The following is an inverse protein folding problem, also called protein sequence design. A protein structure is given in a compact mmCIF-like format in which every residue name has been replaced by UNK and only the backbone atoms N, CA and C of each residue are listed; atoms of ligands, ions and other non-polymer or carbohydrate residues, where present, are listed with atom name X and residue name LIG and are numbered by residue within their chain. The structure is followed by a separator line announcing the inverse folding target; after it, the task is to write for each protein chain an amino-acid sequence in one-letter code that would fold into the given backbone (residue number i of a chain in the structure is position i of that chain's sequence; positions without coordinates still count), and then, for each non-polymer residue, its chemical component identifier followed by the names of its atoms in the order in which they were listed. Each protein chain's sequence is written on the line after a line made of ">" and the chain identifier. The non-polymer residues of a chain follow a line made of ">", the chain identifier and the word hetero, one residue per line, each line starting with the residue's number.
data_IF_067483134255
#
_entry.id   IF_067483134255
#
_cell.length_a   1.000
_cell.length_b   1.000
_cell.length_c   1.000
_cell.angle_alpha   90.00
_cell.angle_beta   90.00
_cell.angle_gamma   90.00
#
_symmetry.space_group_name_H-M   'P 1'
#
loop_
_entity.id
_entity.type
_entity.pdbx_description
1 polymer ?
#
# COMPACT_ATOMS: atom_id res chain seq x y z
N UNK A 1 -8.78 10.50 2.42
CA UNK A 1 -7.98 9.13 2.08
C UNK A 1 -9.04 8.11 3.05
N UNK A 2 -9.41 6.89 2.18
CA UNK A 2 -10.18 5.56 3.13
C UNK A 2 -9.08 4.57 3.15
N UNK A 3 -8.65 4.40 4.65
CA UNK A 3 -8.13 3.41 4.67
C UNK A 3 -8.50 1.68 4.93
N UNK A 4 -8.29 0.64 3.91
CA UNK A 4 -9.40 -0.55 4.04
C UNK A 4 -8.23 -1.79 4.77
N UNK A 5 -8.60 -2.51 5.35
CA UNK A 5 -7.85 -3.30 6.25
C UNK A 5 -7.32 -4.62 4.89
N UNK A 6 -6.18 -4.70 5.31
CA UNK A 6 -5.44 -5.96 4.46
C UNK A 6 -5.37 -6.89 5.27
N UNK A 7 -5.17 -8.42 4.53
CA UNK A 7 -5.41 -9.54 4.92
C UNK A 7 -3.83 -9.85 4.54
N UNK A 8 -3.02 -9.50 5.72
CA UNK A 8 -1.81 -9.83 5.53
C UNK A 8 -0.99 -10.05 6.85
N UNK A 9 0.10 -11.06 7.12
CA UNK A 9 0.90 -10.52 8.52
C UNK A 9 1.73 -9.44 8.42
N UNK A 10 1.98 -8.64 7.39
CA UNK A 10 2.93 -7.44 7.20
C UNK A 10 1.99 -5.78 7.21
N UNK A 11 1.37 -6.24 6.49
CA UNK A 11 0.36 -4.72 6.21
C UNK A 11 -0.84 -4.69 6.71
N UNK A 12 -1.34 -3.72 7.76
CA UNK A 12 -2.47 -3.58 8.70
C UNK A 12 -3.52 -2.96 7.47
N UNK A 13 -3.14 -2.00 6.63
CA UNK A 13 -4.28 -1.68 5.81
C UNK A 13 -3.82 -0.90 4.80
N UNK A 14 -4.64 -0.16 3.81
CA UNK A 14 -3.69 0.73 2.78
C UNK A 14 -5.13 1.52 2.26
N UNK A 15 -4.68 2.47 1.85
CA UNK A 15 -5.93 3.59 1.01
C UNK A 15 -5.02 4.08 -0.45
N UNK A 16 -5.79 4.41 -0.80
CA UNK A 16 -5.29 4.96 -2.33
C UNK A 16 -6.09 6.65 -2.59
N UNK A 17 -5.07 7.52 -3.46
CA UNK A 17 -5.68 8.54 -3.61
C UNK A 17 -6.08 8.27 -5.29
N UNK A 18 -6.34 8.67 -5.92
CA UNK A 18 -6.70 8.10 -7.50
C UNK A 18 -6.27 9.34 -8.13
N UNK A 19 -6.59 10.65 -7.84
CA UNK A 19 -6.25 12.08 -8.16
C UNK A 19 -4.77 12.37 -8.25
N UNK A 20 -3.92 11.56 -7.42
CA UNK A 20 -2.69 11.74 -7.34
C UNK A 20 -1.74 10.47 -7.36
N UNK A 21 -2.23 9.41 -7.89
CA UNK A 21 -2.21 8.10 -7.59
C UNK A 21 -0.67 7.43 -6.53
N UNK A 22 -1.31 8.35 -5.19
CA UNK A 22 -0.54 7.84 -4.20
C UNK A 22 -1.37 6.62 -3.46
N UNK A 23 -0.41 5.52 -2.93
CA UNK A 23 -1.02 4.42 -2.35
C UNK A 23 -0.32 4.62 -1.13
N UNK A 24 -0.93 4.74 0.32
CA UNK A 24 -0.60 4.86 1.51
C UNK A 24 -0.98 3.15 2.21
N UNK A 25 0.44 3.15 2.69
CA UNK A 25 0.61 1.42 3.31
C UNK A 25 0.90 1.73 4.66
N UNK A 26 -0.25 0.92 6.07
CA UNK A 26 -0.01 1.18 7.07
C UNK A 26 0.48 -0.42 7.41
N UNK A 27 1.83 -0.41 7.77
CA UNK A 27 2.34 -1.65 8.49
C UNK A 27 2.27 -1.86 9.99
N UNK A 28 1.81 -3.65 9.98
CA UNK A 28 1.74 -3.60 11.16
C UNK A 28 2.91 -3.18 12.84
N UNK A 29 4.24 -3.14 11.94
CA UNK A 29 5.03 -2.66 12.73
C UNK A 29 5.11 -1.19 12.82
N UNK A 30 4.67 -0.59 12.48
CA UNK A 30 3.87 0.69 12.60
C UNK A 30 4.22 1.79 12.03
N UNK A 31 4.99 1.85 10.60
CA UNK A 31 5.30 2.42 9.95
C UNK A 31 3.82 2.86 8.90
N UNK A 32 3.81 3.91 8.57
CA UNK A 32 2.89 4.65 7.72
C UNK A 32 3.85 5.43 6.32
N UNK A 33 3.54 4.84 5.27
CA UNK A 33 4.21 4.96 4.06
C UNK A 33 3.67 5.41 2.82
N UNK A 34 3.56 6.62 1.92
CA UNK A 34 3.01 6.88 0.84
C UNK A 34 4.02 6.01 -0.42
N UNK A 35 3.23 5.78 -0.91
CA UNK A 35 4.00 5.48 -2.37
C UNK A 35 3.44 5.89 -3.81
N UNK A 36 3.70 6.74 -4.63
CA UNK A 36 3.75 7.23 -5.33
C UNK A 36 4.02 6.45 -7.07
N UNK A 37 2.96 7.16 -8.11
CA UNK A 37 2.71 7.13 -9.30
C UNK A 37 2.07 5.23 -9.53
N UNK A 38 1.44 4.86 -8.61
CA UNK A 38 0.90 3.84 -7.97
C UNK A 38 -0.25 3.38 -8.97
N UNK A 39 0.06 2.22 -10.09
CA UNK A 39 -1.19 2.14 -11.12
C UNK A 39 -2.75 1.42 -10.14
N UNK A 40 -3.94 1.82 -9.87
CA UNK A 40 -5.16 1.62 -9.52
C UNK A 40 -5.13 -0.16 -9.11
N UNK A 41 -4.85 -0.68 -10.58
CA UNK A 41 -4.49 -1.77 -10.36
C UNK A 41 -3.82 -2.57 -9.45
N UNK A 42 -2.91 -1.84 -9.16
CA UNK A 42 -1.81 -2.53 -8.17
C UNK A 42 -2.48 -2.25 -6.68
N UNK A 43 -3.05 -1.31 -6.40
CA UNK A 43 -3.95 -0.87 -5.08
C UNK A 43 -5.07 -2.18 -4.93
N UNK A 44 -5.97 -2.37 -6.01
CA UNK A 44 -6.80 -3.47 -5.80
C UNK A 44 -6.02 -4.61 -5.63
N UNK A 45 -5.06 -4.78 -6.40
CA UNK A 45 -4.54 -6.03 -6.09
C UNK A 45 -3.49 -6.46 -4.06
N UNK A 46 -3.41 -5.29 -3.83
CA UNK A 46 -3.46 -5.15 -2.44
C UNK A 46 -4.24 -5.03 -1.59
N UNK A 47 -5.72 -5.46 -1.55
CA UNK A 47 -6.73 -5.89 -1.01
C UNK A 47 -7.45 -7.39 -1.01
N UNK A 48 -6.50 -8.47 -1.98
CA UNK A 48 -6.40 -9.81 -1.95
C UNK A 48 -6.01 -10.28 -0.83
N UNK A 49 -5.85 -11.82 -0.16
CA UNK A 49 -5.35 -12.09 0.71
C UNK A 49 -3.77 -12.18 0.56
N UNK A 50 -2.45 -12.28 1.34
CA UNK A 50 -1.26 -11.88 1.32
C UNK A 50 -0.50 -11.16 0.25
N UNK A 51 -0.88 -9.76 0.20
CA UNK A 51 -0.82 -9.33 -0.54
C UNK A 51 0.83 -8.61 -1.27
N UNK A 52 1.62 -8.53 0.43
CA UNK A 52 2.77 -8.13 0.72
C UNK A 52 3.58 -9.48 -0.42
N UNK A 53 3.39 -10.37 0.39
CA UNK A 53 4.25 -11.51 -0.27
C UNK A 53 4.00 -11.91 -2.01
N UNK A 54 3.14 -11.22 -2.46
CA UNK A 54 2.92 -11.17 -3.67
C UNK A 54 3.58 -10.08 -4.72
N UNK A 55 3.04 -8.90 -3.87
CA UNK A 55 3.64 -7.95 -5.14
C UNK A 55 4.51 -6.67 -4.00
N UNK A 56 4.76 -6.97 -2.91
CA UNK A 56 5.51 -6.13 -2.02
C UNK A 56 7.03 -5.67 -2.42
N UNK A 57 7.25 -6.21 -3.07
CA UNK A 57 8.99 -6.38 -3.81
C UNK A 57 8.65 -5.21 -5.22
N UNK A 58 7.38 -5.27 -5.66
CA UNK A 58 6.90 -4.56 -6.81
C UNK A 58 6.44 -3.05 -6.45
N UNK A 59 5.55 -2.89 -5.12
CA UNK A 59 5.66 -1.32 -4.52
C UNK A 59 6.69 -1.09 -4.39
N UNK A 60 7.17 -1.32 -3.45
CA UNK A 60 8.85 -0.96 -3.52
C UNK A 60 9.60 -0.32 -4.16
N UNK A 61 9.63 -0.65 -5.71
CA UNK A 61 10.36 0.06 -6.93
C UNK A 61 9.65 1.26 -7.23
N UNK A 62 8.57 2.24 -6.39
CA UNK A 62 7.73 3.56 -6.63
C UNK A 62 8.92 3.90 -5.49
N UNK A 63 9.05 5.22 -5.67
CA UNK A 63 9.07 6.37 -4.73
C UNK A 63 8.07 6.34 -3.65
N UNK A 64 8.69 6.87 -2.31
CA UNK A 64 7.97 6.63 -1.35
C UNK A 64 8.48 7.58 -0.39
N UNK A 65 7.73 7.83 0.14
CA UNK A 65 7.30 8.72 1.52
C UNK A 65 7.21 8.41 2.75
N UNK A 66 8.25 8.08 3.99
CA UNK A 66 7.77 7.70 5.51
C UNK A 66 6.37 9.19 5.94
N UNK A 67 5.16 8.56 6.09
CA UNK A 67 4.78 9.70 6.44
C UNK A 67 4.29 9.75 8.05
N UNK A 68 4.17 8.16 8.80
CA UNK A 68 3.90 8.13 9.88
C UNK A 68 4.69 7.38 11.07
#
# INVERSE_FOLDING_TARGET
>A
MTMHPATSTNVRAVGYEPSTRTMRVQFRSGGVYDYYGVDPHLFEQMLLPSPWRRIGRLIKTHPYAKVA
#
